data_IF_979323859151
#
_entry.id   IF_979323859151
#
_cell.length_a   1.000
_cell.length_b   1.000
_cell.length_c   1.000
_cell.angle_alpha   90.00
_cell.angle_beta   90.00
_cell.angle_gamma   90.00
#
_symmetry.space_group_name_H-M   'P 1'
#
loop_
_entity.id
_entity.type
_entity.pdbx_description
1 polymer ?
#
# COMPACT_ATOMS: atom_id res chain seq x y z
N UNK A 1 1.68 -28.61 2.74
CA UNK A 1 2.10 -27.02 2.42
C UNK A 1 2.41 -26.45 3.63
N UNK A 2 2.45 -26.14 4.79
CA UNK A 2 3.29 -25.58 5.79
C UNK A 2 4.19 -25.94 6.61
N UNK A 3 3.86 -27.46 6.42
CA UNK A 3 4.21 -28.61 7.07
C UNK A 3 6.04 -28.53 6.14
N UNK A 4 5.74 -28.54 4.85
CA UNK A 4 6.78 -28.76 3.82
C UNK A 4 7.66 -27.44 3.91
N UNK A 5 7.26 -26.49 4.01
CA UNK A 5 8.15 -25.01 4.59
C UNK A 5 9.03 -25.31 5.34
N UNK A 6 8.91 -26.18 6.79
CA UNK A 6 9.80 -26.40 7.53
C UNK A 6 10.88 -27.12 6.95
N UNK A 7 10.47 -28.03 6.22
CA UNK A 7 11.52 -28.81 5.78
C UNK A 7 12.47 -28.38 4.41
N UNK A 8 12.40 -27.24 4.01
CA UNK A 8 13.03 -26.14 2.90
C UNK A 8 12.06 -24.90 3.31
N UNK A 9 12.88 -24.40 4.01
CA UNK A 9 12.61 -22.91 3.84
C UNK A 9 13.09 -21.90 2.95
N UNK A 10 13.94 -22.67 1.90
CA UNK A 10 14.28 -21.45 1.14
C UNK A 10 13.69 -21.88 0.11
N UNK A 11 12.57 -22.22 -0.24
CA UNK A 11 11.44 -21.89 -0.84
C UNK A 11 9.84 -21.28 -0.10
N UNK A 12 9.48 -20.09 -0.67
CA UNK A 12 8.42 -19.49 0.27
C UNK A 12 6.87 -21.09 -0.26
N UNK A 13 6.04 -21.20 0.66
CA UNK A 13 5.39 -21.71 0.62
C UNK A 13 4.11 -21.81 -0.70
N UNK A 14 3.72 -20.22 -0.68
CA UNK A 14 3.15 -20.03 -1.80
C UNK A 14 3.85 -20.18 -3.48
N UNK A 15 5.02 -19.66 -3.52
CA UNK A 15 5.48 -20.19 -4.44
C UNK A 15 5.84 -21.23 -4.96
N UNK A 16 5.73 -22.55 -4.12
CA UNK A 16 5.80 -23.87 -4.11
C UNK A 16 5.09 -23.92 -4.84
N UNK A 17 3.45 -23.77 -4.37
CA UNK A 17 2.46 -24.79 -5.12
C UNK A 17 1.72 -23.71 -6.35
N UNK A 18 2.54 -22.33 -6.57
CA UNK A 18 1.64 -21.31 -7.83
C UNK A 18 3.24 -20.91 -8.81
N UNK A 19 3.82 -21.82 -8.55
CA UNK A 19 5.22 -21.44 -9.61
C UNK A 19 5.84 -20.21 -9.37
N UNK A 20 4.63 -19.45 -8.82
CA UNK A 20 5.15 -17.98 -9.00
C UNK A 20 5.00 -17.20 -7.40
N UNK A 21 5.38 -16.01 -7.68
CA UNK A 21 5.62 -15.30 -6.04
C UNK A 21 3.90 -14.56 -5.96
N UNK A 22 3.45 -14.64 -5.02
CA UNK A 22 2.13 -14.08 -4.64
C UNK A 22 1.57 -12.73 -5.01
N UNK A 23 2.38 -11.74 -4.79
CA UNK A 23 1.80 -10.60 -5.39
C UNK A 23 1.83 -10.87 -7.15
N UNK A 24 2.97 -11.31 -7.71
CA UNK A 24 2.93 -11.68 -9.39
C UNK A 24 1.33 -12.36 -9.47
N UNK A 25 1.16 -13.39 -8.66
CA UNK A 25 -0.03 -14.12 -8.97
C UNK A 25 -1.55 -13.12 -8.56
N UNK A 26 -1.40 -12.57 -7.72
CA UNK A 26 -2.39 -11.47 -7.56
C UNK A 26 -3.18 -10.61 -8.59
N UNK A 27 -1.75 -9.61 -9.08
CA UNK A 27 -1.83 -9.18 -10.09
C UNK A 27 -2.32 -9.40 -11.18
N UNK A 28 -2.22 -10.61 -11.47
CA UNK A 28 -2.52 -11.31 -13.27
C UNK A 28 -3.97 -11.84 -12.74
N UNK A 29 -4.68 -11.27 -11.78
CA UNK A 29 -6.32 -12.22 -11.41
C UNK A 29 -7.31 -10.84 -10.92
N UNK A 30 -8.01 -10.63 -11.79
CA UNK A 30 -8.69 -8.88 -11.08
C UNK A 30 -9.37 -9.46 -9.96
N UNK A 31 -10.11 -10.30 -9.90
CA UNK A 31 -11.05 -10.95 -8.25
C UNK A 31 -10.39 -10.48 -7.26
N UNK A 32 -9.02 -12.05 -7.54
CA UNK A 32 -7.74 -11.93 -6.07
C UNK A 32 -7.21 -10.79 -5.40
N UNK A 33 -6.70 -9.90 -6.75
CA UNK A 33 -6.18 -8.58 -6.62
C UNK A 33 -7.23 -8.02 -5.80
N UNK A 34 -8.60 -7.34 -6.45
CA UNK A 34 -9.72 -6.64 -5.60
C UNK A 34 -10.10 -7.15 -4.56
N UNK A 35 -9.86 -8.23 -3.99
CA UNK A 35 -9.83 -9.12 -2.84
C UNK A 35 -8.60 -8.74 -1.77
N UNK A 36 -7.23 -8.57 -2.10
CA UNK A 36 -6.18 -8.18 -1.69
C UNK A 36 -6.07 -6.81 -1.05
N UNK A 37 -6.82 -5.72 -2.31
CA UNK A 37 -6.61 -4.14 -1.75
C UNK A 37 -7.70 -3.79 -0.91
N UNK A 38 -8.81 -4.49 -1.16
CA UNK A 38 -10.32 -4.63 -0.49
C UNK A 38 -9.73 -4.88 1.16
N UNK A 39 -8.88 -6.07 1.28
CA UNK A 39 -8.39 -6.58 2.93
C UNK A 39 -7.64 -5.58 3.18
N UNK A 40 -6.39 -5.39 2.67
CA UNK A 40 -5.46 -4.37 3.57
C UNK A 40 -5.81 -3.32 4.53
N UNK A 41 -6.86 -2.55 4.03
CA UNK A 41 -7.17 -1.41 4.58
C UNK A 41 -7.81 -1.93 6.28
N UNK A 42 -8.75 -2.53 6.01
CA UNK A 42 -9.26 -3.35 7.10
C UNK A 42 -8.46 -3.47 8.47
N UNK A 43 -7.01 -3.24 7.80
CA UNK A 43 -5.95 -3.78 8.99
C UNK A 43 -5.29 -2.90 8.95
N UNK A 44 -4.71 -2.08 8.08
CA UNK A 44 -3.59 -1.12 8.52
C UNK A 44 -4.48 0.22 8.91
N UNK A 45 -5.88 0.58 8.73
CA UNK A 45 -6.89 1.98 8.90
C UNK A 45 -6.42 1.62 10.70
N UNK A 46 -7.50 0.62 11.32
CA UNK A 46 -7.08 0.98 12.63
C UNK A 46 -5.89 0.69 13.48
N UNK A 47 -4.95 0.26 13.00
CA UNK A 47 -4.02 0.28 13.58
C UNK A 47 -2.88 1.79 13.38
N UNK A 48 -3.04 2.25 12.25
CA UNK A 48 -2.56 3.52 11.91
C UNK A 48 -3.14 4.72 12.72
N UNK A 49 -4.59 4.53 13.08
CA UNK A 49 -5.67 5.16 13.90
C UNK A 49 -4.72 5.33 15.20
N UNK A 50 -4.53 3.69 16.02
CA UNK A 50 -4.37 3.63 17.30
C UNK A 50 -2.41 4.49 17.06
N UNK A 51 -2.27 4.04 16.52
CA UNK A 51 -0.50 4.68 16.62
C UNK A 51 -0.55 6.12 16.50
N UNK A 52 -1.21 7.01 15.86
CA UNK A 52 -1.75 8.82 15.70
C UNK A 52 -2.35 8.71 17.43
N UNK A 53 -2.49 8.00 18.10
CA UNK A 53 -2.77 8.11 18.99
C UNK A 53 -2.00 8.72 20.03
N UNK A 54 -0.95 7.67 20.25
CA UNK A 54 0.04 7.97 20.92
C UNK A 54 1.74 8.24 20.50
N UNK A 55 1.61 8.53 18.85
CA UNK A 55 3.35 8.81 17.87
C UNK A 55 2.96 10.04 17.67
N UNK A 56 3.96 11.07 18.37
CA UNK A 56 3.89 12.20 17.57
C UNK A 56 5.22 12.32 16.56
N UNK A 57 5.68 11.60 15.99
CA UNK A 57 7.07 11.67 15.62
C UNK A 57 6.75 11.97 14.13
N UNK A 58 6.09 12.32 13.58
CA UNK A 58 5.37 12.95 12.43
C UNK A 58 5.65 14.30 12.57
N UNK A 59 5.14 15.02 13.82
CA UNK A 59 5.91 16.95 14.05
C UNK A 59 7.13 16.86 13.10
N UNK A 60 6.71 17.93 12.82
CA UNK A 60 7.79 18.86 11.84
C UNK A 60 8.24 17.77 10.37
N UNK A 61 7.38 16.55 10.25
CA UNK A 61 7.60 16.25 8.91
C UNK A 61 7.35 17.22 7.75
N UNK A 62 7.82 17.19 6.70
CA UNK A 62 7.30 18.35 5.69
C UNK A 62 6.73 16.94 4.52
N UNK A 63 7.82 16.05 4.09
CA UNK A 63 7.39 15.56 3.49
C UNK A 63 7.11 14.05 3.58
N UNK A 64 6.14 13.04 3.42
CA UNK A 64 6.00 11.94 3.68
C UNK A 64 5.94 10.65 2.48
N UNK A 65 6.38 9.84 2.44
CA UNK A 65 6.74 8.98 1.03
C UNK A 65 5.45 7.71 2.25
N UNK A 66 4.64 7.44 1.74
CA UNK A 66 3.70 6.08 1.79
C UNK A 66 4.40 4.70 0.61
N UNK A 67 4.92 3.67 1.13
CA UNK A 67 5.48 2.29 0.27
C UNK A 67 4.47 1.56 0.57
N UNK A 68 4.13 1.11 -0.76
CA UNK A 68 2.51 0.53 -1.07
C UNK A 68 1.64 0.36 -0.10
N UNK A 69 1.13 1.84 -0.56
CA UNK A 69 0.33 2.40 0.50
C UNK A 69 -1.69 2.27 -0.26
N UNK A 70 -1.31 1.33 -0.96
CA UNK A 70 -2.56 1.18 -1.28
C UNK A 70 -3.70 2.24 -1.94
N UNK A 71 -4.93 2.55 -0.72
CA UNK A 71 -5.67 3.42 -1.30
C UNK A 71 -5.56 4.49 -0.64
N UNK A 72 -4.48 4.41 0.38
CA UNK A 72 -4.00 6.04 0.77
C UNK A 72 -4.58 6.29 2.16
N UNK A 73 -5.38 5.69 2.99
CA UNK A 73 -5.77 6.34 3.72
C UNK A 73 -5.20 6.16 5.10
N UNK A 74 -4.14 5.30 5.31
CA UNK A 74 -3.08 5.80 6.11
C UNK A 74 -2.02 6.98 5.74
N UNK A 75 -1.99 7.55 4.65
CA UNK A 75 -1.40 8.01 4.52
C UNK A 75 -1.99 9.51 4.58
N UNK A 76 -3.83 9.81 4.06
CA UNK A 76 -4.44 10.79 4.63
C UNK A 76 -5.00 11.24 6.22
N UNK A 77 -4.55 10.05 6.68
CA UNK A 77 -4.74 9.95 7.95
C UNK A 77 -3.50 10.96 8.78
N UNK A 78 -2.14 10.48 8.60
CA UNK A 78 -1.65 10.71 8.47
C UNK A 78 -1.29 12.29 8.37
N UNK A 79 -1.58 12.59 7.47
CA UNK A 79 -1.57 14.17 6.73
C UNK A 79 -2.41 14.85 7.32
N UNK A 80 -3.87 14.34 7.70
CA UNK A 80 -4.44 15.04 8.74
C UNK A 80 -4.55 15.95 9.66
N UNK A 81 -3.87 14.64 10.70
CA UNK A 81 -3.27 15.00 11.93
C UNK A 81 -2.33 15.66 12.02
N UNK A 82 -1.30 15.54 11.23
CA UNK A 82 -0.51 16.18 11.12
C UNK A 82 -0.30 17.07 10.00
N UNK A 83 -0.53 18.58 10.04
CA UNK A 83 -0.45 19.44 8.95
C UNK A 83 1.01 19.45 8.82
N UNK A 84 2.03 19.76 9.24
CA UNK A 84 3.43 20.30 9.13
C UNK A 84 3.37 19.05 7.79
N UNK A 85 3.09 17.90 7.50
CA UNK A 85 3.30 16.80 6.07
C UNK A 85 2.97 17.91 4.95
N UNK A 86 3.40 18.98 4.77
CA UNK A 86 2.55 19.41 3.08
C UNK A 86 3.08 18.95 1.98
N UNK A 87 3.46 17.54 2.02
CA UNK A 87 3.60 17.04 0.55
C UNK A 87 3.28 15.38 0.99
N UNK A 88 2.16 14.53 1.00
CA UNK A 88 2.54 12.93 0.77
C UNK A 88 2.59 12.81 -0.34
N UNK A 89 3.53 11.48 -0.59
CA UNK A 89 3.50 11.00 -1.91
C UNK A 89 3.24 9.17 -1.41
N UNK A 90 2.33 9.02 -2.32
CA UNK A 90 2.13 7.46 -2.52
C UNK A 90 2.46 6.91 -3.49
N UNK A 91 3.53 5.82 -3.06
CA UNK A 91 4.55 4.74 -3.83
C UNK A 91 4.62 3.47 -3.96
N UNK A 92 3.43 3.07 -4.69
CA UNK A 92 2.97 2.27 -5.17
C UNK A 92 2.84 1.22 -6.55
N UNK A 93 2.74 -0.19 -6.29
CA UNK A 93 3.34 -1.13 -7.84
C UNK A 93 1.58 -0.69 -8.30
N UNK A 94 1.66 -0.61 -10.03
CA UNK A 94 0.68 -0.07 -10.43
C UNK A 94 -0.09 -0.76 -10.86
N UNK A 95 -1.40 -1.12 -10.27
CA UNK A 95 -2.37 -2.31 -10.74
C UNK A 95 -3.14 -1.35 -12.14
N UNK A 96 -3.11 -2.58 -13.48
CA UNK A 96 -3.35 -1.81 -14.55
C UNK A 96 -4.96 -1.24 -14.53
N UNK A 97 -5.80 -2.16 -13.42
CA UNK A 97 -7.13 -1.48 -13.08
C UNK A 97 -7.33 -0.19 -12.84
N UNK A 98 -6.08 0.39 -12.10
CA UNK A 98 -6.45 1.80 -11.35
C UNK A 98 -6.02 3.00 -12.58
N UNK A 99 -5.16 2.74 -13.45
CA UNK A 99 -5.04 3.70 -14.11
C UNK A 99 -5.71 4.23 -15.34
N UNK A 100 -6.72 3.25 -15.65
CA UNK A 100 -7.83 3.70 -16.57
C UNK A 100 -9.00 4.33 -15.30
N UNK A 101 -9.67 4.50 -14.26
CA UNK A 101 -10.50 4.69 -13.46
C UNK A 101 -10.22 5.71 -12.65
N UNK A 102 -8.70 6.43 -12.71
CA UNK A 102 -8.24 7.71 -12.16
C UNK A 102 -7.35 8.82 -12.61
N UNK A 103 -7.72 8.29 -13.94
CA UNK A 103 -6.85 9.09 -15.13
C UNK A 103 -5.40 9.47 -14.67
N UNK A 104 -4.82 8.59 -14.77
CA UNK A 104 -2.96 8.54 -13.86
C UNK A 104 -2.10 8.22 -14.73
N UNK A 105 -0.99 9.00 -15.15
CA UNK A 105 0.32 8.57 -15.58
C UNK A 105 1.04 8.01 -14.79
N UNK A 106 1.84 6.97 -15.30
CA UNK A 106 2.62 5.65 -14.30
C UNK A 106 4.11 6.05 -15.29
N UNK A 107 4.90 6.04 -14.34
CA UNK A 107 6.63 5.73 -14.73
C UNK A 107 7.39 4.53 -14.27
N UNK A 108 7.80 3.86 -15.38
CA UNK A 108 8.90 2.85 -15.54
C UNK A 108 7.71 1.84 -14.16
N UNK A 109 6.72 1.70 -14.40
CA UNK A 109 5.19 0.62 -13.63
C UNK A 109 5.48 1.41 -12.40
N UNK A 110 5.63 1.78 -11.79
CA UNK A 110 5.45 2.88 -10.05
C UNK A 110 4.53 3.70 -10.78
N UNK A 111 3.70 3.45 -9.58
CA UNK A 111 2.57 5.18 -9.70
C UNK A 111 3.18 5.93 -8.39
N UNK A 112 3.40 7.29 -8.85
CA UNK A 112 3.95 8.53 -8.52
C UNK A 112 3.17 9.34 -8.03
N UNK A 113 2.04 9.55 -6.89
CA UNK A 113 1.10 10.34 -6.63
C UNK A 113 1.58 11.12 -5.59
N UNK A 114 1.72 12.43 -5.81
CA UNK A 114 1.86 13.78 -4.73
C UNK A 114 0.58 13.69 -4.40
N UNK A 115 0.85 13.73 -3.30
CA UNK A 115 -1.07 14.64 -2.75
C UNK A 115 -0.91 16.22 -2.29
N UNK A 116 -1.34 16.97 -3.40
CA UNK A 116 -0.82 18.77 -2.84
C UNK A 116 -2.47 18.52 -1.38
N UNK A 117 -2.09 19.51 -0.37
CA UNK A 117 -2.60 19.55 0.81
C UNK A 117 -4.11 19.82 0.03
N UNK A 118 -4.74 19.30 0.60
CA UNK A 118 -6.45 19.65 0.11
C UNK A 118 -7.33 20.38 0.59
N UNK A 119 -7.59 21.38 -0.48
CA UNK A 119 -8.45 23.07 0.23
C UNK A 119 -9.11 22.13 0.21
N UNK A 120 -10.88 22.82 1.32
CA UNK A 120 -11.86 22.76 1.58
C UNK A 120 -13.30 22.09 0.47
#
# INVERSE_FOLDING_TARGET
MANEAVLDPTVEPFFRVNEEPAYTYYVKKPEINGLMLNAMPGVSVPFIKALLNGYDAFQGVERLVEVVGNARDCLRMIMHKHPSVCQGINFDMVNIADIDRRGMQADNGKLLQALPIGGN
#
